data_IF_392593791145
#
_entry.id   IF_392593791145
#
_cell.length_a   1.000
_cell.length_b   1.000
_cell.length_c   1.000
_cell.angle_alpha   90.00
_cell.angle_beta   90.00
_cell.angle_gamma   90.00
#
_symmetry.space_group_name_H-M   'P 1'
#
loop_
_entity.id
_entity.type
_entity.pdbx_description
1 polymer ?
#
# COMPACT_ATOMS: atom_id res chain seq x y z
N UNK A 1 -5.24 11.70 14.95
CA UNK A 1 -5.97 11.17 14.21
C UNK A 1 -5.40 9.65 14.00
N UNK A 2 -5.91 8.32 14.15
CA UNK A 2 -5.74 7.35 13.97
C UNK A 2 -5.48 6.89 12.25
N UNK A 3 -4.62 6.06 12.29
CA UNK A 3 -4.76 5.19 10.77
C UNK A 3 -6.08 5.20 9.37
N UNK A 4 -7.20 4.85 10.32
CA UNK A 4 -8.40 5.15 9.92
C UNK A 4 -8.67 6.36 9.19
N UNK A 5 -8.18 7.90 9.80
CA UNK A 5 -8.24 8.70 8.93
C UNK A 5 -7.24 9.17 7.39
N UNK A 6 -6.36 8.19 7.03
CA UNK A 6 -5.97 8.29 6.23
C UNK A 6 -6.13 7.36 4.77
N UNK A 7 -6.79 6.73 5.33
CA UNK A 7 -7.28 5.42 3.86
C UNK A 7 -8.79 5.78 3.75
N UNK A 8 -9.43 7.39 4.53
CA UNK A 8 -10.18 8.05 3.89
C UNK A 8 -10.02 9.12 3.14
N UNK A 9 -8.77 9.52 2.93
CA UNK A 9 -8.84 10.57 1.97
C UNK A 9 -9.05 10.08 0.15
N UNK A 10 -9.17 10.62 -0.89
CA UNK A 10 -9.77 10.11 -2.04
C UNK A 10 -9.07 9.76 -2.60
N UNK A 11 -7.85 9.89 -2.42
CA UNK A 11 -6.75 9.07 -3.43
C UNK A 11 -5.93 7.81 -2.77
N UNK A 12 -6.44 7.31 -1.78
CA UNK A 12 -6.41 5.89 -1.27
C UNK A 12 -6.81 4.72 -0.91
N UNK A 13 -6.76 3.34 -1.71
CA UNK A 13 -8.13 2.53 -1.62
C UNK A 13 -7.91 2.18 -0.12
N UNK A 14 -9.32 2.12 0.31
CA UNK A 14 -9.54 1.31 1.59
C UNK A 14 -9.23 0.20 1.67
N UNK A 15 -8.74 -0.94 0.56
CA UNK A 15 -8.08 -2.51 0.98
C UNK A 15 -7.12 -2.85 1.17
N UNK A 16 -6.80 -3.53 2.12
CA UNK A 16 -5.67 -3.82 2.83
C UNK A 16 -4.99 -4.81 1.96
N UNK A 17 -4.29 -4.64 1.13
CA UNK A 17 -3.81 -6.13 0.72
C UNK A 17 -3.70 -7.53 1.46
N UNK A 18 -3.04 -7.33 3.16
CA UNK A 18 -2.48 -7.93 3.70
C UNK A 18 -3.82 -9.42 3.62
N UNK A 19 -5.26 -8.77 3.88
CA UNK A 19 -6.30 -9.77 3.87
C UNK A 19 -6.41 -10.05 2.85
N UNK A 20 -5.90 -10.10 1.29
CA UNK A 20 -5.88 -11.04 0.30
C UNK A 20 -4.77 -12.10 0.64
N UNK A 21 -4.01 -12.03 1.26
CA UNK A 21 -2.75 -12.97 1.17
C UNK A 21 -3.34 -13.80 2.42
N UNK A 22 -3.40 -13.10 3.16
CA UNK A 22 -4.22 -14.12 4.63
C UNK A 22 -5.70 -14.59 4.06
N UNK A 23 -6.10 -14.20 2.90
CA UNK A 23 -7.53 -15.05 2.10
C UNK A 23 -6.59 -16.04 1.86
N UNK A 24 -6.08 -16.00 0.83
CA UNK A 24 -5.10 -16.90 0.02
C UNK A 24 -4.51 -18.15 0.71
N UNK A 25 -3.82 -17.29 1.77
CA UNK A 25 -3.45 -18.89 2.61
C UNK A 25 -4.26 -19.12 3.52
N UNK A 26 -5.76 -18.85 3.95
CA UNK A 26 -6.16 -19.91 5.28
C UNK A 26 -7.02 -20.61 3.69
N UNK A 27 -7.32 -20.06 2.45
CA UNK A 27 -8.29 -20.98 1.67
C UNK A 27 -7.06 -22.14 1.48
N UNK A 28 -6.17 -21.65 1.36
CA UNK A 28 -5.02 -23.17 0.97
C UNK A 28 -4.62 -24.11 1.92
N UNK A 29 -5.60 -23.57 3.13
CA UNK A 29 -5.84 -24.51 4.66
C UNK A 29 -7.08 -25.16 4.87
N UNK A 30 -7.57 -24.91 3.58
CA UNK A 30 -9.16 -25.72 3.79
C UNK A 30 -9.08 -26.36 3.00
N UNK A 31 -10.28 -27.36 2.71
CA UNK A 31 -10.59 -28.71 1.52
C UNK A 31 -10.80 -27.65 0.50
N UNK A 32 -11.01 -26.41 0.33
CA UNK A 32 -11.29 -26.03 -0.92
C UNK A 32 -10.09 -25.69 -1.80
N UNK A 33 -8.64 -25.98 -1.72
CA UNK A 33 -7.22 -26.46 -2.25
C UNK A 33 -7.35 -27.96 -2.19
N UNK A 34 -7.78 -27.85 -3.85
CA UNK A 34 -7.86 -29.39 -4.45
C UNK A 34 -6.19 -29.48 -5.63
N UNK A 35 -5.73 -30.35 -4.87
CA UNK A 35 -4.40 -30.84 -5.87
C UNK A 35 -3.40 -31.30 -4.82
N UNK A 36 -2.23 -31.82 -4.83
CA UNK A 36 -0.97 -31.75 -4.15
C UNK A 36 -0.51 -30.49 -3.67
N UNK A 37 -0.03 -30.16 -2.52
CA UNK A 37 0.17 -29.82 -1.61
C UNK A 37 -0.56 -28.61 -0.66
N UNK A 38 -1.79 -28.91 -0.96
CA UNK A 38 -2.57 -28.58 0.69
C UNK A 38 -2.45 -28.40 1.59
N UNK A 39 -2.37 -27.23 2.25
CA UNK A 39 -1.61 -27.25 3.72
C UNK A 39 -2.27 -28.56 4.78
N UNK A 40 -3.57 -28.47 4.12
CA UNK A 40 -4.13 -29.35 5.05
C UNK A 40 -3.65 -30.50 5.11
N UNK A 41 -2.82 -31.20 3.97
CA UNK A 41 -2.01 -32.43 4.27
C UNK A 41 -0.64 -32.38 5.23
N UNK A 42 -0.47 -31.07 5.35
CA UNK A 42 1.07 -30.78 6.09
C UNK A 42 0.81 -30.51 7.46
N UNK A 43 -0.75 -30.84 8.12
CA UNK A 43 -1.46 -30.54 9.08
C UNK A 43 -1.58 -29.37 9.46
N UNK A 44 -1.69 -28.65 8.13
CA UNK A 44 -2.02 -26.62 8.48
C UNK A 44 -3.63 -26.49 7.84
N UNK A 45 -4.30 -26.88 9.36
CA UNK A 45 -5.68 -27.16 9.05
C UNK A 45 -6.24 -25.54 8.99
N UNK A 46 -7.15 -25.02 8.26
CA UNK A 46 -7.88 -24.15 8.24
C UNK A 46 -8.95 -24.36 8.79
N UNK A 47 -10.01 -23.81 9.33
CA UNK A 47 -11.97 -24.04 9.87
C UNK A 47 -12.35 -22.81 9.26
N UNK A 48 -13.87 -23.06 9.31
CA UNK A 48 -14.73 -21.71 8.97
C UNK A 48 -15.46 -21.25 9.97
N UNK A 49 -15.58 -20.11 9.88
CA UNK A 49 -16.63 -19.20 11.13
C UNK A 49 -17.50 -18.74 10.13
N UNK A 50 -18.71 -18.13 10.59
CA UNK A 50 -19.97 -17.91 9.94
C UNK A 50 -19.87 -16.44 9.90
N UNK A 51 -19.91 -16.11 8.49
CA UNK A 51 -19.70 -14.11 7.94
C UNK A 51 -20.72 -13.48 9.02
N UNK A 52 -20.39 -13.35 10.15
CA UNK A 52 -21.46 -12.18 10.88
C UNK A 52 -20.86 -11.19 10.85
N UNK A 53 -19.78 -10.62 10.29
CA UNK A 53 -19.38 -9.09 9.81
C UNK A 53 -19.52 -8.93 8.81
N UNK A 54 -20.47 -9.54 8.07
CA UNK A 54 -20.68 -9.19 6.39
C UNK A 54 -19.77 -9.23 5.68
N UNK A 55 -18.65 -10.04 5.51
CA UNK A 55 -17.59 -9.87 4.87
C UNK A 55 -18.47 -10.36 3.43
N UNK A 56 -17.01 -9.64 1.97
CA UNK A 56 -17.82 -9.80 0.89
C UNK A 56 -17.56 -11.37 0.53
N UNK A 57 -18.23 -12.23 -0.07
CA UNK A 57 -18.25 -13.24 -0.71
C UNK A 57 -17.20 -13.32 -1.62
N UNK A 58 -16.86 -14.38 -1.93
CA UNK A 58 -16.07 -15.37 -3.11
C UNK A 58 -16.73 -15.81 -4.10
N UNK A 59 -16.73 -14.91 -5.57
CA UNK A 59 -17.50 -14.81 -6.80
C UNK A 59 -18.91 -14.49 -6.50
N UNK A 60 -19.38 -13.50 -7.18
CA UNK A 60 -20.73 -13.32 -7.74
C UNK A 60 -20.16 -11.83 -8.78
N UNK A 61 -19.28 -11.80 -9.81
CA UNK A 61 -19.05 -11.58 -10.80
C UNK A 61 -19.44 -12.13 -12.31
N UNK A 62 -20.09 -11.38 -13.00
CA UNK A 62 -20.69 -12.10 -13.86
C UNK A 62 -19.83 -12.70 -15.29
N UNK A 63 -19.47 -14.09 -15.08
CA UNK A 63 -18.23 -14.53 -15.87
C UNK A 63 -17.09 -13.54 -16.56
N UNK A 64 -16.10 -12.41 -15.66
CA UNK A 64 -15.37 -12.20 -15.92
C UNK A 64 -14.31 -12.53 -14.88
N UNK A 65 -12.82 -13.44 -15.53
CA UNK A 65 -12.19 -13.93 -14.79
C UNK A 65 -11.55 -12.75 -13.82
N UNK A 66 -12.15 -11.98 -12.40
CA UNK A 66 -11.60 -10.49 -11.95
C UNK A 66 -10.79 -11.04 -10.47
N UNK A 67 -9.46 -11.06 -11.06
CA UNK A 67 -8.85 -11.74 -9.52
C UNK A 67 -8.87 -10.36 -8.55
N UNK A 68 -9.24 -9.55 -9.11
CA UNK A 68 -9.48 -8.25 -7.88
C UNK A 68 -10.83 -7.91 -7.23
N UNK A 69 -11.88 -8.50 -7.99
CA UNK A 69 -13.18 -8.54 -7.38
C UNK A 69 -13.76 -9.73 -6.51
N UNK A 70 -13.27 -10.79 -6.04
CA UNK A 70 -13.42 -11.67 -5.40
C UNK A 70 -13.28 -11.69 -3.74
N UNK A 71 -14.48 -11.56 -3.07
CA UNK A 71 -14.18 -11.79 -1.24
C UNK A 71 -13.58 -12.98 -1.14
N UNK A 72 -13.69 -13.38 0.41
CA UNK A 72 -12.65 -14.67 0.84
C UNK A 72 -13.93 -15.49 0.93
N UNK A 73 -15.33 -14.99 1.60
CA UNK A 73 -16.34 -15.88 2.32
C UNK A 73 -17.28 -16.73 1.20
N UNK A 74 -17.65 -18.00 1.51
CA UNK A 74 -17.98 -18.78 0.66
C UNK A 74 -19.49 -18.62 1.03
N UNK A 75 -20.46 -18.62 0.13
CA UNK A 75 -22.02 -18.93 0.69
C UNK A 75 -21.99 -21.24 0.76
N UNK A 76 -22.97 -21.47 2.13
CA UNK A 76 -23.10 -22.59 2.24
C UNK A 76 -23.19 -23.51 1.04
N UNK A 77 -23.26 -23.00 -0.25
CA UNK A 77 -23.75 -23.92 -1.23
C UNK A 77 -22.72 -23.97 -2.08
N UNK A 78 -21.60 -23.23 -1.66
CA UNK A 78 -20.14 -23.08 -1.98
C UNK A 78 -19.03 -23.99 -2.01
N UNK A 79 -19.01 -24.29 -0.16
CA UNK A 79 -18.06 -24.66 0.62
C UNK A 79 -18.64 -26.42 0.34
N UNK A 80 -17.49 -26.77 0.74
CA UNK A 80 -16.89 -28.42 0.55
C UNK A 80 -17.63 -29.13 1.58
N UNK A 81 -18.14 -30.04 0.70
CA UNK A 81 -19.70 -31.38 1.66
C UNK A 81 -18.17 -31.41 2.88
N UNK A 82 -17.48 -31.74 3.03
CA UNK A 82 -17.07 -32.00 4.45
C UNK A 82 -16.44 -31.16 5.08
N UNK A 83 -16.52 -29.87 5.11
CA UNK A 83 -16.24 -28.51 5.65
C UNK A 83 -17.24 -28.61 6.34
N UNK A 84 -18.92 -28.56 5.61
CA UNK A 84 -19.70 -28.37 6.16
C UNK A 84 -20.52 -29.62 7.28
N UNK A 85 -19.98 -31.11 6.82
CA UNK A 85 -20.11 -32.02 7.65
C UNK A 85 -19.51 -32.14 9.32
N UNK A 86 -17.91 -31.55 9.03
CA UNK A 86 -17.00 -31.04 10.57
C UNK A 86 -18.02 -30.09 11.32
N UNK A 87 -18.26 -28.88 10.35
CA UNK A 87 -19.14 -27.56 10.98
C UNK A 87 -20.72 -28.33 11.79
N UNK A 88 -21.13 -28.72 11.37
CA UNK A 88 -22.41 -30.12 11.36
C UNK A 88 -21.97 -30.54 12.95
N UNK A 89 -20.97 -31.61 13.00
CA UNK A 89 -20.23 -32.30 13.98
C UNK A 89 -19.69 -31.29 15.33
N UNK A 90 -19.20 -30.40 14.89
CA UNK A 90 -19.01 -28.88 16.06
C UNK A 90 -20.75 -28.27 16.44
N UNK A 91 -21.93 -28.76 16.00
CA UNK A 91 -23.01 -27.96 16.14
C UNK A 91 -23.02 -26.68 15.74
N UNK A 92 -21.98 -25.98 14.91
CA UNK A 92 -21.73 -24.80 14.38
C UNK A 92 -22.52 -24.67 12.69
N UNK A 93 -23.30 -25.86 12.12
CA UNK A 93 -23.84 -25.47 10.92
C UNK A 93 -25.45 -26.34 11.04
N UNK A 94 -26.80 -25.92 10.63
CA UNK A 94 -27.71 -26.58 10.28
C UNK A 94 -28.14 -26.12 9.17
N UNK A 95 -28.61 -27.55 8.16
CA UNK A 95 -28.77 -27.24 7.18
C UNK A 95 -30.21 -26.82 6.36
N UNK A 96 -31.17 -26.76 7.83
CA UNK A 96 -32.07 -26.18 7.75
C UNK A 96 -32.68 -24.83 7.93
N UNK A 97 -31.40 -24.44 8.93
CA UNK A 97 -31.37 -22.55 8.86
C UNK A 97 -29.96 -21.76 8.29
N UNK A 98 -29.23 -22.53 8.20
CA UNK A 98 -27.80 -21.94 7.34
C UNK A 98 -27.90 -22.12 6.08
N UNK A 99 -28.65 -22.79 4.97
CA UNK A 99 -29.14 -22.94 3.50
C UNK A 99 -28.72 -21.76 2.71
N UNK A 100 -28.29 -20.47 3.17
CA UNK A 100 -28.15 -18.97 2.83
C UNK A 100 -27.46 -18.15 3.67
N UNK A 101 -26.79 -19.27 4.79
CA UNK A 101 -25.31 -18.35 5.73
C UNK A 101 -24.03 -18.36 4.49
N UNK A 102 -23.09 -17.25 5.07
CA UNK A 102 -21.99 -17.42 4.44
C UNK A 102 -21.02 -17.79 5.39
N UNK A 103 -19.65 -18.08 5.20
CA UNK A 103 -19.00 -18.60 6.10
C UNK A 103 -17.34 -18.44 5.59
N UNK A 104 -16.67 -17.41 6.35
CA UNK A 104 -15.21 -17.13 6.19
C UNK A 104 -13.99 -18.12 6.70
N UNK A 105 -13.04 -18.22 5.77
CA UNK A 105 -11.95 -19.14 6.74
C UNK A 105 -11.16 -19.00 7.62
N UNK A 106 -11.20 -19.12 8.03
CA UNK A 106 -10.08 -18.84 9.42
C UNK A 106 -9.08 -19.77 9.95
N UNK A 107 -8.24 -19.21 9.92
CA UNK A 107 -6.90 -19.94 10.46
C UNK A 107 -6.90 -20.29 11.74
N UNK A 108 -6.99 -21.83 12.54
CA UNK A 108 -6.78 -22.11 13.29
C UNK A 108 -5.84 -23.02 14.18
N UNK A 109 -4.46 -22.16 14.37
CA UNK A 109 -3.31 -23.17 14.87
C UNK A 109 -3.31 -22.38 16.33
N UNK A 110 -2.95 -23.50 17.15
CA UNK A 110 -2.81 -23.22 18.65
C UNK A 110 -1.23 -23.19 18.72
N UNK A 111 -0.40 -23.29 17.69
CA UNK A 111 1.44 -23.53 17.85
C UNK A 111 1.99 -22.26 16.90
N UNK A 112 2.56 -21.41 17.69
CA UNK A 112 3.49 -20.40 16.66
C UNK A 112 4.43 -21.38 15.82
N UNK A 113 4.71 -22.56 16.22
CA UNK A 113 6.16 -23.45 15.83
C UNK A 113 5.30 -24.18 14.78
N UNK A 114 4.31 -24.39 14.67
CA UNK A 114 3.23 -24.87 13.67
C UNK A 114 2.28 -23.65 12.59
N UNK A 115 2.47 -22.29 12.57
CA UNK A 115 2.15 -21.58 11.96
C UNK A 115 3.34 -21.07 11.26
N UNK A 116 4.56 -21.08 11.73
CA UNK A 116 5.79 -20.92 11.18
C UNK A 116 5.70 -21.89 9.78
N UNK A 117 5.72 -23.40 10.09
CA UNK A 117 5.83 -24.11 9.36
C UNK A 117 4.84 -23.90 8.01
N UNK A 118 3.56 -23.63 8.11
CA UNK A 118 2.41 -23.62 7.68
C UNK A 118 2.71 -22.48 6.35
N UNK A 119 3.50 -21.20 7.32
CA UNK A 119 3.09 -20.28 6.52
C UNK A 119 4.69 -20.10 5.48
N UNK A 120 5.64 -21.09 6.25
CA UNK A 120 6.98 -21.19 5.23
C UNK A 120 6.74 -22.11 3.94
N UNK A 121 5.82 -23.68 4.49
CA UNK A 121 5.56 -24.33 3.19
C UNK A 121 4.61 -23.53 2.16
N UNK A 122 3.41 -22.85 2.65
CA UNK A 122 2.75 -22.03 1.78
C UNK A 122 3.38 -20.83 0.75
N UNK A 123 4.55 -20.51 1.38
CA UNK A 123 5.47 -19.25 0.47
C UNK A 123 6.21 -20.37 -0.16
N UNK A 124 6.94 -21.69 -0.16
CA UNK A 124 7.93 -22.75 -1.15
C UNK A 124 7.27 -23.42 -2.03
N UNK A 125 5.74 -23.52 -1.67
CA UNK A 125 4.95 -24.00 -2.91
C UNK A 125 4.78 -23.15 -4.09
N UNK A 126 4.34 -21.88 -3.65
CA UNK A 126 4.05 -20.36 -4.48
C UNK A 126 5.32 -19.23 -5.05
N UNK A 127 6.17 -20.25 -4.93
CA UNK A 127 8.01 -20.16 -5.52
C UNK A 127 8.77 -19.06 -4.55
N UNK A 128 8.56 -19.42 -3.06
CA UNK A 128 9.46 -18.23 -2.43
C UNK A 128 9.11 -17.13 -2.30
N UNK A 129 8.32 -16.35 -3.05
CA UNK A 129 7.20 -15.49 -2.71
C UNK A 129 6.01 -15.18 -1.78
N UNK A 130 5.08 -16.85 -1.83
CA UNK A 130 3.69 -16.80 -1.85
C UNK A 130 3.32 -15.73 -2.26
N UNK A 131 3.39 -15.00 -3.25
CA UNK A 131 2.98 -13.69 -3.60
C UNK A 131 3.34 -12.62 -2.12
N UNK A 132 4.00 -12.98 -1.26
CA UNK A 132 4.44 -11.87 -0.67
C UNK A 132 5.63 -11.20 -1.22
N UNK A 133 5.65 -10.31 -2.27
CA UNK A 133 6.41 -9.31 -2.97
C UNK A 133 7.80 -9.44 -2.49
N UNK A 134 8.51 -10.75 -2.87
CA UNK A 134 9.59 -10.67 -3.12
C UNK A 134 10.30 -9.72 -4.18
N UNK A 135 11.29 -8.65 -3.86
CA UNK A 135 11.43 -8.03 -5.03
C UNK A 135 12.43 -9.05 -5.96
N UNK A 136 11.35 -8.57 -7.11
CA UNK A 136 11.75 -9.24 -8.45
C UNK A 136 13.37 -8.90 -8.91
N UNK A 137 13.97 -10.26 -8.58
CA UNK A 137 15.40 -10.29 -9.41
C UNK A 137 15.68 -9.85 -10.74
N UNK A 138 16.40 -9.46 -11.39
CA UNK A 138 16.27 -8.91 -12.97
C UNK A 138 16.06 -10.13 -13.94
N UNK A 139 16.14 -11.03 -13.48
CA UNK A 139 15.87 -12.44 -14.53
C UNK A 139 14.52 -13.06 -14.07
N UNK A 140 13.92 -12.63 -13.37
CA UNK A 140 12.25 -13.21 -13.34
C UNK A 140 11.05 -12.23 -14.62
N UNK A 141 11.62 -11.22 -14.47
CA UNK A 141 10.99 -10.41 -15.47
C UNK A 141 10.58 -10.42 -16.55
N UNK A 142 11.83 -11.83 -16.98
CA UNK A 142 11.45 -11.84 -18.52
C UNK A 142 10.72 -13.30 -18.71
N UNK A 143 10.04 -13.97 -17.64
CA UNK A 143 9.57 -15.25 -17.87
C UNK A 143 8.35 -14.85 -17.57
N UNK A 144 7.89 -13.98 -16.98
CA UNK A 144 6.22 -13.63 -16.57
C UNK A 144 5.78 -13.27 -18.07
N UNK A 145 6.40 -12.74 -19.20
CA UNK A 145 5.80 -12.60 -20.05
C UNK A 145 4.77 -13.29 -21.24
N UNK A 146 5.11 -14.74 -21.07
CA UNK A 146 4.70 -15.73 -21.87
C UNK A 146 4.16 -16.72 -20.94
N UNK A 147 3.52 -17.17 -19.46
CA UNK A 147 2.65 -18.06 -19.55
C UNK A 147 1.40 -18.35 -19.19
N UNK A 148 0.15 -18.80 -19.92
CA UNK A 148 -0.87 -18.84 -19.79
C UNK A 148 -0.78 -20.15 -18.30
N UNK A 149 -1.68 -19.27 -17.27
CA UNK A 149 -2.76 -19.96 -16.04
C UNK A 149 -1.86 -21.22 -15.42
N UNK A 150 -1.40 -21.30 -14.28
CA UNK A 150 -0.92 -21.87 -13.54
C UNK A 150 -1.08 -23.77 -14.17
N UNK A 151 0.74 -23.86 -14.34
CA UNK A 151 1.11 -25.36 -14.46
C UNK A 151 2.46 -24.82 -14.68
N UNK A 152 3.47 -24.99 -14.25
CA UNK A 152 4.99 -25.65 -13.66
C UNK A 152 5.79 -24.35 -12.49
N UNK A 153 6.01 -25.04 -11.33
CA UNK A 153 7.35 -24.96 -10.40
C UNK A 153 7.47 -26.04 -10.11
N UNK A 154 8.52 -26.66 -10.33
CA UNK A 154 9.26 -27.48 -9.66
C UNK A 154 10.71 -27.21 -8.57
N UNK A 155 10.28 -27.92 -7.47
CA UNK A 155 11.50 -27.72 -6.40
C UNK A 155 12.74 -27.33 -6.72
N UNK A 156 12.90 -26.07 -6.35
CA UNK A 156 14.71 -25.88 -6.64
C UNK A 156 15.54 -26.04 -5.38
N UNK A 157 15.92 -27.30 -5.38
CA UNK A 157 17.09 -27.64 -4.06
C UNK A 157 17.70 -26.78 -3.52
N UNK A 158 17.93 -26.15 -2.36
CA UNK A 158 18.85 -25.90 -1.08
C UNK A 158 19.30 -24.58 -1.39
N UNK A 159 18.23 -23.81 -0.80
CA UNK A 159 19.09 -22.18 0.33
C UNK A 159 18.41 -22.72 1.67
N UNK A 160 18.84 -23.32 2.33
CA UNK A 160 18.77 -23.17 3.80
C UNK A 160 19.29 -22.00 4.51
N UNK A 161 18.55 -20.56 4.02
CA UNK A 161 18.99 -19.36 4.63
C UNK A 161 17.63 -19.21 5.95
N UNK A 162 19.12 -19.45 6.98
CA UNK A 162 17.52 -19.12 8.90
C UNK A 162 16.92 -17.90 8.07
N UNK A 163 15.39 -18.45 8.63
CA UNK A 163 14.35 -17.50 8.05
C UNK A 163 14.20 -16.71 9.34
N UNK A 164 14.46 -15.23 9.61
CA UNK A 164 14.84 -14.52 10.17
C UNK A 164 13.22 -14.00 10.79
N UNK A 165 13.75 -13.81 12.43
CA UNK A 165 12.14 -13.43 13.39
C UNK A 165 12.19 -12.45 13.98
N UNK A 166 11.28 -11.99 14.07
CA UNK A 166 9.71 -12.03 13.67
C UNK A 166 9.39 -12.59 12.62
N UNK A 167 8.65 -13.32 11.78
CA UNK A 167 8.28 -13.47 10.40
C UNK A 167 7.74 -11.84 10.19
N UNK A 168 8.10 -11.33 9.26
CA UNK A 168 7.84 -10.04 8.78
C UNK A 168 6.14 -9.56 8.08
N UNK A 169 5.77 -9.75 9.35
CA UNK A 169 4.12 -9.53 8.85
C UNK A 169 4.20 -8.51 9.82
N UNK A 170 4.63 -7.89 9.34
CA UNK A 170 4.80 -5.37 9.24
C UNK A 170 5.30 -5.35 8.24
N UNK A 171 5.65 -5.08 7.27
CA UNK A 171 5.28 -4.44 6.27
C UNK A 171 4.42 -3.37 6.73
N UNK A 172 4.27 -1.78 7.52
CA UNK A 172 3.38 -1.56 7.94
C UNK A 172 2.00 -1.37 6.48
N UNK A 173 0.74 -1.25 6.74
CA UNK A 173 -0.24 -1.57 6.08
C UNK A 173 -0.10 -0.64 4.88
N UNK A 174 -0.07 -1.52 3.70
CA UNK A 174 0.60 -0.69 2.38
C UNK A 174 -0.16 -0.33 1.53
N UNK A 175 -0.65 1.15 2.20
CA UNK A 175 -1.66 2.08 1.22
C UNK A 175 -1.04 2.48 -0.75
N UNK A 176 -2.42 1.65 -1.23
CA UNK A 176 -2.17 2.06 -2.58
C UNK A 176 -2.46 3.46 -2.93
N UNK A 177 -2.11 4.27 -3.65
CA UNK A 177 -2.24 5.26 -4.34
C UNK A 177 -2.81 5.36 -5.73
N UNK A 178 -4.47 5.46 -5.50
CA UNK A 178 -5.20 5.58 -6.98
C UNK A 178 -5.55 6.92 -7.68
N UNK A 179 -5.83 6.54 -9.32
CA UNK A 179 -6.37 8.01 -9.80
C UNK A 179 -5.19 9.30 -9.60
N UNK A 180 -3.89 9.22 -9.63
CA UNK A 180 -2.76 9.94 -10.25
C UNK A 180 -2.49 10.60 -11.56
N UNK A 181 -3.30 11.09 -11.97
CA UNK A 181 -3.18 11.08 -13.33
C UNK A 181 -2.83 12.43 -13.41
N UNK A 182 -2.54 13.57 -12.82
CA UNK A 182 -2.13 14.69 -13.02
C UNK A 182 -0.94 14.62 -12.01
N UNK A 183 -0.09 16.20 -12.25
CA UNK A 183 1.13 16.01 -10.91
C UNK A 183 0.08 17.10 -9.97
N UNK A 184 -0.87 17.61 -10.36
CA UNK A 184 -1.92 18.46 -9.09
C UNK A 184 -2.02 17.09 -8.02
N UNK A 185 -2.74 16.38 -8.72
CA UNK A 185 -3.55 14.94 -7.72
C UNK A 185 -2.16 14.52 -7.13
N UNK A 186 -1.11 14.33 -7.84
CA UNK A 186 -0.27 13.22 -6.79
C UNK A 186 0.37 14.37 -5.88
N UNK A 187 0.82 15.36 -5.86
CA UNK A 187 1.19 17.06 -5.00
C UNK A 187 -0.13 16.81 -3.68
N UNK A 188 -1.19 16.75 -4.18
CA UNK A 188 -2.46 17.23 -3.35
C UNK A 188 -2.61 15.73 -2.30
N UNK A 189 -2.13 14.45 -3.15
CA UNK A 189 -2.05 13.24 -1.71
C UNK A 189 -0.84 13.48 -1.18
N UNK A 190 0.01 14.01 -1.84
CA UNK A 190 1.75 13.64 -0.49
C UNK A 190 1.01 14.83 0.57
N UNK A 191 0.22 16.34 0.08
CA UNK A 191 0.12 17.26 0.98
C UNK A 191 -0.66 16.36 2.15
N UNK A 192 -1.79 16.26 1.53
CA UNK A 192 -3.08 15.78 2.40
C UNK A 192 -2.60 14.49 3.67
N UNK A 193 -1.82 13.83 2.90
CA UNK A 193 -1.03 12.59 3.96
C UNK A 193 -0.03 12.62 4.93
N UNK A 194 0.88 14.44 4.10
CA UNK A 194 2.04 14.87 5.05
C UNK A 194 1.34 15.70 6.25
N UNK A 195 0.08 16.19 5.94
CA UNK A 195 -0.98 17.04 7.03
C UNK A 195 -1.42 16.00 7.95
N UNK A 196 -1.83 14.91 7.57
CA UNK A 196 -1.77 13.81 9.13
C UNK A 196 -0.69 13.32 10.02
N UNK A 197 0.36 13.26 8.94
CA UNK A 197 1.82 12.44 9.69
C UNK A 197 2.54 13.72 10.78
N UNK A 198 2.58 14.88 9.82
CA UNK A 198 3.21 15.99 10.71
C UNK A 198 2.54 16.50 11.45
N UNK A 199 1.20 17.07 11.29
CA UNK A 199 0.56 17.66 12.74
C UNK A 199 0.30 16.86 13.65
N UNK A 200 0.60 16.19 13.72
CA UNK A 200 0.08 14.69 15.10
C UNK A 200 1.65 14.23 15.65
N UNK A 201 1.58 15.11 16.70
CA UNK A 201 3.31 15.41 17.87
C UNK A 201 2.94 14.04 18.33
N UNK A 202 1.29 12.96 18.37
CA UNK A 202 1.89 11.41 18.86
C UNK A 202 1.90 10.38 17.98
N UNK A 203 2.03 10.77 16.70
CA UNK A 203 1.86 9.87 15.26
C UNK A 203 3.53 10.24 14.63
N UNK A 204 4.44 8.66 16.10
CA UNK A 204 5.93 9.50 15.11
C UNK A 204 5.51 8.59 13.26
N UNK A 205 5.25 9.05 12.25
CA UNK A 205 4.98 8.35 10.66
C UNK A 205 5.82 9.21 10.06
N UNK A 206 6.18 8.46 8.82
CA UNK A 206 6.76 9.15 7.89
C UNK A 206 6.12 8.34 6.63
N UNK A 207 5.81 9.24 5.52
CA UNK A 207 5.54 8.63 3.97
C UNK A 207 6.62 7.98 3.26
N UNK A 208 6.94 7.16 2.55
CA UNK A 208 7.61 6.93 1.54
C UNK A 208 7.24 5.73 0.53
N UNK A 209 7.66 5.80 -0.77
CA UNK A 209 6.66 5.61 -1.82
C UNK A 209 7.08 6.69 -3.38
N UNK A 210 7.56 5.85 -4.71
CA UNK A 210 7.54 6.93 -5.68
C UNK A 210 7.09 8.55 -5.61
N UNK A 211 5.69 8.59 -5.36
CA UNK A 211 5.33 10.24 -5.78
C UNK A 211 5.88 11.06 -4.30
N UNK A 212 6.52 10.07 -3.12
CA UNK A 212 7.34 10.85 -2.24
C UNK A 212 8.68 11.19 -2.33
N UNK A 213 9.40 10.43 -3.01
CA UNK A 213 10.63 10.05 -3.26
C UNK A 213 10.94 11.35 -4.75
N UNK A 214 9.36 11.07 -5.35
CA UNK A 214 10.25 12.05 -6.80
C UNK A 214 9.62 13.54 -6.98
N UNK A 215 8.11 13.42 -6.39
CA UNK A 215 7.24 14.46 -6.28
C UNK A 215 7.00 15.61 -5.09
N UNK A 216 8.35 14.77 -3.94
CA UNK A 216 7.87 16.30 -2.25
C UNK A 216 8.23 17.26 -2.82
N UNK A 217 9.55 17.49 -4.13
CA UNK A 217 10.36 18.72 -4.39
C UNK A 217 9.24 19.48 -4.46
N UNK A 218 7.91 19.16 -5.26
CA UNK A 218 7.23 20.38 -5.87
C UNK A 218 6.23 21.04 -4.96
N UNK A 219 6.24 20.51 -3.63
CA UNK A 219 4.96 20.81 -2.85
C UNK A 219 5.65 22.39 -2.46
N UNK A 220 7.47 22.31 -2.16
CA UNK A 220 7.77 23.49 -1.89
C UNK A 220 8.68 24.45 -3.03
N UNK A 221 8.35 23.45 -4.22
CA UNK A 221 9.01 24.28 -4.91
C UNK A 221 8.76 25.75 -6.09
N UNK A 222 7.42 25.81 -5.77
CA UNK A 222 6.85 27.50 -6.23
C UNK A 222 6.50 28.14 -4.94
N UNK A 223 6.93 27.90 -3.59
CA UNK A 223 7.28 29.20 -2.76
C UNK A 223 8.70 29.26 -2.62
N UNK A 224 9.54 28.23 -2.78
CA UNK A 224 11.09 28.81 -2.66
C UNK A 224 11.23 29.78 -3.99
N UNK A 225 10.59 29.55 -5.40
CA UNK A 225 10.80 30.52 -6.62
C UNK A 225 10.69 31.61 -6.28
N UNK A 226 9.30 31.83 -5.62
CA UNK A 226 8.99 33.35 -4.95
C UNK A 226 9.48 33.92 -4.61
N UNK A 227 10.06 32.92 -3.13
CA UNK A 227 10.95 33.91 -2.16
C UNK A 227 12.65 33.92 -2.85
N UNK A 228 13.15 32.86 -3.53
CA UNK A 228 14.66 33.49 -4.05
C UNK A 228 14.23 34.68 -5.30
N UNK A 229 13.65 34.27 -5.71
CA UNK A 229 12.82 35.69 -7.08
C UNK A 229 12.89 36.85 -5.86
N UNK A 230 12.05 36.60 -4.98
CA UNK A 230 11.92 38.68 -4.28
C UNK A 230 13.15 38.59 -3.81
N UNK A 231 14.18 37.53 -2.92
CA UNK A 231 15.16 37.97 -2.51
C UNK A 231 15.93 38.80 -3.85
N UNK A 232 16.06 38.19 -4.78
CA UNK A 232 17.53 38.21 -5.83
C UNK A 232 17.11 39.55 -6.55
N UNK A 233 15.53 39.85 -6.25
CA UNK A 233 15.45 41.29 -7.31
C UNK A 233 15.33 42.45 -5.93
N UNK A 234 15.08 41.85 -4.74
CA UNK A 234 15.56 42.89 -3.68
C UNK A 234 16.95 42.86 -3.44
N UNK A 235 17.86 42.51 -3.68
CA UNK A 235 19.66 42.54 -3.71
C UNK A 235 19.71 43.21 -5.38
N UNK A 236 19.36 42.79 -5.99
CA UNK A 236 19.90 43.37 -7.20
C UNK A 236 19.28 45.08 -7.51
N UNK A 237 17.85 45.60 -6.56
CA UNK A 237 17.71 46.97 -6.33
C UNK A 237 18.63 47.41 -5.36
N UNK A 238 18.66 47.20 -4.23
CA UNK A 238 20.35 47.16 -3.27
C UNK A 238 21.22 47.81 -4.23
N UNK A 239 22.08 46.75 -4.96
CA UNK A 239 23.17 46.77 -5.88
C UNK A 239 23.23 47.86 -6.39
N UNK A 240 22.10 48.37 -7.38
CA UNK A 240 21.97 49.77 -7.97
C UNK A 240 21.63 50.70 -7.21
N UNK A 241 21.03 50.70 -6.70
CA UNK A 241 20.75 51.84 -5.65
C UNK A 241 21.95 52.05 -4.66
N UNK A 242 22.93 51.44 -4.66
CA UNK A 242 24.23 51.88 -4.19
C UNK A 242 25.15 52.21 -5.30
N UNK A 243 25.02 51.78 -5.86
CA UNK A 243 25.74 52.51 -7.46
C UNK A 243 25.39 53.41 -7.61
N UNK A 244 24.05 54.02 -7.88
CA UNK A 244 23.68 55.09 -8.65
C UNK A 244 23.62 56.16 -6.97
N UNK A 245 24.11 56.10 -5.92
CA UNK A 245 24.48 56.73 -4.98
C UNK A 245 26.18 56.91 -5.07
N UNK A 246 26.75 56.02 -5.50
CA UNK A 246 28.56 56.07 -5.64
C UNK A 246 28.31 57.18 -6.66
N UNK A 247 27.80 57.02 -7.88
CA UNK A 247 27.91 57.82 -9.24
C UNK A 247 27.13 59.33 -9.02
N UNK A 248 26.65 59.58 -8.19
CA UNK A 248 25.95 60.22 -7.87
C UNK A 248 26.78 61.29 -7.33
N UNK A 249 27.82 60.72 -5.82
CA UNK A 249 28.54 61.41 -4.90
C UNK A 249 30.02 61.62 -5.70
N UNK A 250 30.47 61.12 -6.96
CA UNK A 250 31.54 60.87 -7.62
C UNK A 250 31.55 61.95 -8.64
N UNK A 251 30.35 62.28 -9.10
CA UNK A 251 29.76 63.36 -10.55
C UNK A 251 29.56 64.83 -9.29
N UNK A 252 30.41 65.07 -8.89
CA UNK A 252 29.95 66.70 -7.99
C UNK A 252 29.70 67.48 -8.44
N UNK A 253 28.92 67.91 -9.41
CA UNK A 253 28.48 68.67 -9.79
C UNK A 253 27.13 69.41 -9.58
N UNK A 254 26.33 68.31 -9.27
CA UNK A 254 24.57 68.66 -8.91
C UNK A 254 24.46 68.01 -7.50
N UNK A 255 23.78 69.22 -6.71
CA UNK A 255 23.47 69.26 -5.59
C UNK A 255 22.37 68.50 -5.31
N UNK A 256 22.34 68.18 -4.26
CA UNK A 256 21.44 66.35 -3.97
C UNK A 256 20.10 66.75 -3.78
N UNK A 257 19.81 68.21 -3.52
CA UNK A 257 18.13 68.96 -3.48
C UNK A 257 17.76 68.57 -4.88
N UNK A 258 18.13 68.82 -6.16
CA UNK A 258 17.64 68.93 -7.23
C UNK A 258 17.24 67.49 -7.63
N UNK A 259 17.85 66.61 -7.32
CA UNK A 259 17.64 65.15 -7.44
C UNK A 259 16.33 64.84 -6.93
N UNK A 260 16.12 65.01 -5.74
CA UNK A 260 14.78 64.17 -4.69
C UNK A 260 13.49 65.18 -5.15
N UNK A 261 13.76 66.37 -5.70
CA UNK A 261 12.41 67.50 -6.15
C UNK A 261 12.26 66.56 -7.59
N UNK A 262 12.74 66.28 -8.71
CA UNK A 262 12.68 65.33 -9.50
C UNK A 262 11.81 64.00 -9.09
N UNK A 263 12.31 63.17 -8.50
CA UNK A 263 11.52 62.30 -8.53
C UNK A 263 10.89 61.82 -7.48
N UNK A 264 9.57 62.71 -7.15
CA UNK A 264 8.42 63.12 -6.23
C UNK A 264 7.66 63.65 -7.26
N UNK A 265 7.86 64.07 -8.29
CA UNK A 265 7.07 65.23 -8.97
C UNK A 265 6.76 64.27 -10.66
N UNK A 266 6.95 63.04 -10.71
CA UNK A 266 6.11 62.12 -11.68
C UNK A 266 5.70 61.06 -11.33
#
# INVERSE_FOLDING_TARGET
KNFEGVVSSEHVADVNTDELWIAAFILWTTRQCSGDGCGRELGCAGGWEKNVLGLRLAGNDDGGCNPKGAGICLMTADMHPDDLADLASLGQYDPDSDAEASWCPVFKVDDADRLRLCVTTWRGQGGEGGGLLSEPSKEQERVEKNSTCLSAIAPSDGAASGIITPIPISSSPILYAIGLFTHEDTVDLIEQTRAVCDDNEELHCWMKGIPYDYWEQYTYAGRLLVEIGGISIAVGFGVSLIFLFVNLKMDREHTLGKVMAGSLGG
#
